data_IF_486054070349
#
_entry.id   IF_486054070349
#
_cell.length_a   1.000
_cell.length_b   1.000
_cell.length_c   1.000
_cell.angle_alpha   90.00
_cell.angle_beta   90.00
_cell.angle_gamma   90.00
#
_symmetry.space_group_name_H-M   'P 1'
#
loop_
_entity.id
_entity.type
_entity.pdbx_description
1 polymer ?
#
# COMPACT_ATOMS: atom_id res chain seq x y z
N UNK A 1 18.96 4.70 -2.96
CA UNK A 1 18.63 4.15 -4.45
C UNK A 1 19.18 3.25 -5.21
N UNK A 2 19.83 3.85 -6.13
CA UNK A 2 20.94 3.68 -6.84
C UNK A 2 22.52 3.52 -6.62
N UNK A 3 22.57 1.91 -6.57
CA UNK A 3 23.88 1.37 -6.04
C UNK A 3 24.66 1.34 -7.12
N UNK A 4 26.12 1.57 -7.76
CA UNK A 4 26.81 1.20 -8.94
C UNK A 4 26.84 -0.01 -8.93
N UNK A 5 26.40 -1.11 -8.36
CA UNK A 5 26.72 -2.38 -8.30
C UNK A 5 25.51 -2.97 -7.60
N UNK A 6 25.52 -4.32 -7.91
CA UNK A 6 24.38 -5.42 -7.59
C UNK A 6 25.35 -5.78 -5.48
N UNK A 7 25.03 -5.20 -4.61
CA UNK A 7 25.36 -5.66 -3.17
C UNK A 7 25.31 -7.44 -3.47
N UNK A 8 26.30 -7.40 -2.69
CA UNK A 8 26.20 -9.30 -2.11
C UNK A 8 25.38 -9.30 -1.22
N UNK A 9 24.77 -8.49 -0.18
CA UNK A 9 24.05 -8.87 0.64
C UNK A 9 23.10 -6.85 1.39
N UNK A 10 22.03 -7.10 0.95
CA UNK A 10 21.11 -5.93 1.10
C UNK A 10 20.46 -6.24 2.25
N UNK A 11 21.00 -5.18 3.37
CA UNK A 11 19.62 -5.14 4.70
C UNK A 11 18.28 -4.30 4.07
N UNK A 12 17.52 -4.17 4.24
CA UNK A 12 16.21 -3.52 4.39
C UNK A 12 15.60 -3.36 5.64
N UNK A 13 15.19 -2.59 6.13
CA UNK A 13 14.76 -1.72 7.39
C UNK A 13 13.44 -1.03 6.98
N UNK A 14 12.35 -2.30 7.57
CA UNK A 14 10.89 -1.82 7.20
C UNK A 14 10.28 -2.49 6.06
N UNK A 15 9.35 -3.28 6.08
CA UNK A 15 8.75 -4.01 5.50
C UNK A 15 7.14 -3.56 4.78
N UNK A 16 7.16 -2.21 4.45
CA UNK A 16 6.34 -1.41 4.37
C UNK A 16 6.58 -1.79 2.49
N UNK A 17 5.37 -1.33 1.98
CA UNK A 17 5.30 -1.25 0.19
C UNK A 17 6.97 -0.86 -0.90
N UNK A 18 7.34 0.38 0.51
CA UNK A 18 8.77 0.89 -0.38
C UNK A 18 9.87 0.21 -0.15
N UNK A 19 10.21 -0.74 0.90
CA UNK A 19 11.28 -1.66 1.46
C UNK A 19 10.94 -3.36 0.39
N UNK A 20 9.79 -3.78 0.54
CA UNK A 20 9.17 -4.71 0.11
C UNK A 20 9.49 -4.41 -1.72
N UNK A 21 9.62 -3.89 -2.16
CA UNK A 21 9.00 -3.26 -3.84
C UNK A 21 10.99 -2.99 -4.39
N UNK A 22 11.52 -2.10 -3.33
CA UNK A 22 12.80 -2.64 -3.53
C UNK A 22 13.70 -3.46 -3.53
N UNK A 23 13.33 -4.07 -2.41
CA UNK A 23 14.25 -5.41 -1.83
C UNK A 23 14.04 -6.54 -2.74
N UNK A 24 12.47 -6.35 -3.28
CA UNK A 24 12.55 -7.60 -4.28
C UNK A 24 13.19 -7.40 -5.54
N UNK A 25 13.63 -6.26 -6.17
CA UNK A 25 13.83 -5.63 -7.07
C UNK A 25 15.74 -6.31 -7.09
N UNK A 26 16.41 -5.67 -5.99
CA UNK A 26 17.53 -5.91 -5.37
C UNK A 26 17.88 -7.85 -6.18
N UNK A 27 17.06 -8.41 -4.72
CA UNK A 27 16.83 -9.93 -4.70
C UNK A 27 16.72 -10.75 -6.07
N UNK A 28 16.24 -9.75 -6.97
CA UNK A 28 16.14 -10.68 -8.84
C UNK A 28 17.46 -10.20 -9.12
N UNK A 29 17.94 -9.25 -8.59
CA UNK A 29 19.27 -8.57 -9.04
C UNK A 29 20.27 -9.87 -8.88
N UNK A 30 20.13 -10.58 -7.74
CA UNK A 30 21.06 -11.51 -7.49
C UNK A 30 21.34 -11.02 -6.01
N UNK A 31 21.07 -10.20 -5.49
CA UNK A 31 21.85 -9.89 -4.16
C UNK A 31 20.82 -10.75 -2.92
N UNK A 32 21.52 -11.33 -1.62
CA UNK A 32 20.76 -11.81 -0.94
C UNK A 32 20.01 -10.50 0.09
N UNK A 33 18.82 -10.75 0.40
CA UNK A 33 18.00 -9.36 0.98
C UNK A 33 17.85 -9.93 2.30
N UNK A 34 17.79 -9.22 3.47
CA UNK A 34 17.34 -9.52 4.63
C UNK A 34 16.55 -8.10 5.07
N UNK A 35 15.20 -8.50 5.38
CA UNK A 35 14.49 -6.85 5.56
C UNK A 35 14.23 -7.43 7.15
N UNK A 36 14.53 -6.26 7.85
CA UNK A 36 13.98 -6.19 9.09
C UNK A 36 13.17 -5.13 9.43
N UNK A 37 11.86 -5.81 10.54
CA UNK A 37 10.55 -5.09 10.81
C UNK A 37 10.17 -5.33 11.82
N UNK A 38 9.93 -3.88 12.50
CA UNK A 38 9.30 -3.76 13.83
C UNK A 38 8.25 -4.70 14.22
N UNK A 39 7.43 -4.44 13.02
CA UNK A 39 5.82 -5.18 13.10
C UNK A 39 6.12 -7.00 13.82
N UNK A 40 5.04 -7.50 14.07
CA UNK A 40 5.47 -8.89 13.53
C UNK A 40 5.09 -9.30 12.40
N UNK A 41 4.49 -8.76 11.35
CA UNK A 41 3.90 -8.73 9.99
C UNK A 41 4.40 -7.93 9.11
N UNK A 42 4.74 -8.31 7.80
CA UNK A 42 4.81 -7.08 6.90
C UNK A 42 3.56 -6.75 6.24
N UNK A 43 3.70 -5.63 5.09
CA UNK A 43 2.82 -4.64 5.16
C UNK A 43 1.67 -3.93 5.98
N UNK A 44 1.54 -3.46 6.73
CA UNK A 44 1.07 -3.34 7.84
C UNK A 44 -0.10 -2.10 7.34
N UNK A 45 -0.61 -1.81 6.44
CA UNK A 45 -1.90 -1.57 6.07
C UNK A 45 -2.92 -2.38 5.32
N UNK A 46 -2.03 -3.56 4.36
CA UNK A 46 -2.54 -4.47 4.02
C UNK A 46 -3.69 -5.47 4.41
N UNK A 47 -4.70 -6.00 4.08
CA UNK A 47 -5.42 -6.87 4.54
C UNK A 47 -4.27 -8.38 5.28
N UNK A 48 -4.55 -8.76 6.39
CA UNK A 48 -3.92 -9.88 6.88
C UNK A 48 -3.75 -11.11 5.96
N UNK A 49 -5.10 -11.90 5.09
CA UNK A 49 -4.83 -12.95 4.95
C UNK A 49 -3.44 -12.46 3.46
N UNK A 50 -3.76 -11.63 2.73
CA UNK A 50 -3.02 -11.45 1.86
C UNK A 50 -1.60 -10.67 2.20
N UNK A 51 -1.26 -10.50 3.25
CA UNK A 51 -0.16 -9.78 3.25
C UNK A 51 1.06 -11.16 3.96
N UNK A 52 0.06 -12.16 4.77
CA UNK A 52 0.53 -13.66 5.00
C UNK A 52 0.82 -14.31 4.00
N UNK A 53 0.98 -14.29 2.17
CA UNK A 53 0.53 -14.71 1.11
C UNK A 53 1.61 -14.22 0.71
N UNK A 54 1.51 -12.97 0.61
CA UNK A 54 2.84 -12.41 0.39
C UNK A 54 3.77 -12.70 0.81
N UNK A 55 3.89 -12.56 1.95
CA UNK A 55 5.13 -12.90 2.74
C UNK A 55 5.56 -14.31 2.29
N UNK A 56 5.10 -15.41 2.51
CA UNK A 56 5.15 -16.61 1.96
C UNK A 56 5.65 -16.56 -0.20
N UNK A 57 5.26 -15.97 -0.73
CA UNK A 57 5.92 -15.72 -1.93
C UNK A 57 7.12 -15.27 -1.62
N UNK A 58 7.70 -14.39 -1.61
CA UNK A 58 8.82 -12.98 -1.05
C UNK A 58 9.30 -14.35 -0.93
N UNK A 59 9.51 -14.87 0.40
CA UNK A 59 9.58 -16.01 1.50
C UNK A 59 10.47 -17.52 0.18
N UNK A 60 9.59 -17.89 -0.47
CA UNK A 60 10.05 -18.44 -1.95
C UNK A 60 10.51 -17.97 -2.62
N UNK A 61 10.79 -16.68 -3.03
CA UNK A 61 11.38 -16.28 -4.01
C UNK A 61 13.12 -15.59 -3.07
N UNK A 62 13.28 -16.12 -1.79
CA UNK A 62 14.69 -15.83 -1.34
C UNK A 62 14.65 -14.64 -0.08
N UNK A 63 13.70 -13.85 -0.24
CA UNK A 63 13.53 -13.03 0.90
C UNK A 63 13.59 -13.25 2.24
N UNK A 64 14.32 -13.11 3.02
CA UNK A 64 14.55 -13.47 4.25
C UNK A 64 14.03 -12.43 5.37
N UNK A 65 13.18 -12.67 6.32
CA UNK A 65 12.14 -11.59 7.40
C UNK A 65 12.76 -12.12 8.48
N UNK A 66 13.12 -10.51 9.41
CA UNK A 66 13.47 -10.47 10.62
C UNK A 66 12.28 -9.70 11.25
N UNK A 67 10.96 -10.28 11.54
CA UNK A 67 9.94 -9.38 11.68
C UNK A 67 9.93 -9.75 13.87
N UNK A 68 9.39 -8.55 14.54
CA UNK A 68 8.82 -8.17 15.43
C UNK A 68 10.35 -8.07 16.02
N UNK A 69 11.60 -7.48 15.07
CA UNK A 69 12.45 -6.84 15.22
C UNK A 69 12.81 -5.43 15.16
N UNK A 70 13.34 -4.54 16.00
CA UNK A 70 13.37 -3.14 15.92
C UNK A 70 15.29 -2.33 16.29
N UNK A 71 15.26 -2.34 14.92
CA UNK A 71 16.51 -1.48 14.78
C UNK A 71 17.35 -0.65 15.59
N UNK A 72 17.63 -0.33 16.37
CA UNK A 72 18.75 0.09 17.32
C UNK A 72 19.56 1.36 17.19
N UNK A 73 20.42 0.65 15.76
CA UNK A 73 21.70 1.21 15.36
C UNK A 73 21.69 1.02 14.10
N UNK A 74 22.46 1.54 13.02
CA UNK A 74 23.01 1.12 11.88
C UNK A 74 24.66 2.18 11.81
N UNK A 75 25.66 1.73 11.47
CA UNK A 75 27.25 2.25 11.04
C UNK A 75 27.34 1.76 10.11
N UNK A 76 28.76 2.31 9.46
CA UNK A 76 29.90 1.47 8.76
C UNK A 76 30.99 1.35 9.08
N UNK A 77 31.63 0.26 9.30
CA UNK A 77 32.64 -0.30 9.60
C UNK A 77 33.58 -0.78 8.08
N UNK A 78 34.11 0.34 7.79
CA UNK A 78 35.57 0.14 6.02
C UNK A 78 34.55 0.00 5.16
N UNK A 79 34.39 -0.91 5.00
CA UNK A 79 33.69 -1.31 3.42
C UNK A 79 32.47 -1.51 3.83
N UNK A 80 32.08 -2.06 4.53
CA UNK A 80 30.56 -2.94 5.43
C UNK A 80 29.96 -1.97 6.34
N UNK A 81 28.37 -2.63 6.22
CA UNK A 81 27.60 -2.08 7.01
C UNK A 81 27.26 -2.87 8.19
N UNK A 82 27.36 -2.68 9.34
CA UNK A 82 26.70 -3.48 10.61
C UNK A 82 25.37 -2.55 10.85
N UNK A 83 24.04 -3.84 11.15
CA UNK A 83 22.99 -3.27 11.54
C UNK A 83 22.46 -3.84 12.87
N UNK A 84 22.32 -3.25 13.81
CA UNK A 84 21.97 -3.64 15.57
C UNK A 84 20.52 -3.48 15.67
N UNK A 85 19.89 -5.52 15.90
CA UNK A 85 18.64 -5.34 15.84
C UNK A 85 18.10 -5.63 16.97
N UNK A 86 17.98 -4.76 18.46
CA UNK A 86 18.22 -5.25 20.02
C UNK A 86 18.72 -6.33 20.49
N UNK A 87 18.90 -7.26 20.62
CA UNK A 87 19.53 -8.58 21.62
C UNK A 87 19.92 -9.03 20.44
N UNK A 88 19.47 -9.41 19.30
CA UNK A 88 19.80 -10.11 18.16
C UNK A 88 21.13 -10.06 17.63
N UNK A 89 22.10 -10.80 16.75
CA UNK A 89 23.28 -10.53 16.41
C UNK A 89 23.07 -9.49 15.17
N UNK A 90 24.00 -8.75 15.42
CA UNK A 90 24.30 -7.96 14.34
C UNK A 90 24.43 -7.99 12.78
N UNK A 91 23.67 -7.48 12.05
CA UNK A 91 23.32 -8.07 10.99
C UNK A 91 24.52 -7.31 9.71
N UNK A 92 26.05 -8.35 9.34
CA UNK A 92 26.95 -7.57 8.42
C UNK A 92 26.25 -7.78 6.62
N UNK A 93 26.41 -6.23 6.07
CA UNK A 93 25.78 -5.85 4.87
C UNK A 93 26.45 -4.91 4.04
N UNK A 94 26.58 -5.26 2.74
CA UNK A 94 27.40 -4.29 1.82
C UNK A 94 26.72 -2.94 1.85
N UNK A 95 25.54 -2.84 2.24
CA UNK A 95 24.35 -1.77 1.89
C UNK A 95 22.95 -2.15 3.06
N UNK A 96 22.93 -0.83 3.48
CA UNK A 96 21.49 -0.51 3.88
C UNK A 96 20.52 -0.15 3.17
N UNK A 97 19.08 -0.75 3.28
CA UNK A 97 18.08 0.18 2.25
C UNK A 97 17.02 0.83 3.99
N UNK A 98 16.92 2.38 4.16
CA UNK A 98 15.89 2.61 5.14
C UNK A 98 14.51 3.13 4.79
N UNK A 99 13.44 1.99 4.76
CA UNK A 99 12.39 2.32 3.80
C UNK A 99 11.05 2.21 5.55
N UNK A 100 11.40 3.39 6.52
CA UNK A 100 10.72 2.94 7.70
C UNK A 100 9.34 3.84 7.49
N UNK A 101 8.84 4.39 6.63
CA UNK A 101 7.83 5.06 5.92
C UNK A 101 8.39 6.31 5.27
N UNK A 102 7.08 7.46 5.36
CA UNK A 102 7.10 8.61 5.41
C UNK A 102 6.48 9.67 6.24
N UNK A 103 6.87 11.26 5.82
CA UNK A 103 6.38 11.91 7.13
C UNK A 103 6.20 13.24 6.18
N UNK A 104 4.79 14.23 6.30
CA UNK A 104 4.61 15.10 5.44
C UNK A 104 5.98 16.69 5.41
N UNK A 105 6.65 16.95 4.53
CA UNK A 105 7.72 17.84 4.16
C UNK A 105 6.72 19.25 4.11
N UNK A 106 6.55 19.87 5.72
CA UNK A 106 5.81 21.11 5.50
C UNK A 106 7.48 22.09 6.19
N UNK A 107 8.48 21.79 6.16
CA UNK A 107 9.71 22.71 6.60
C UNK A 107 9.96 23.61 5.53
N UNK A 108 10.40 24.76 6.01
CA UNK A 108 10.49 25.90 4.96
C UNK A 108 9.32 26.65 4.19
N UNK A 109 8.14 25.96 3.80
CA UNK A 109 6.84 26.58 4.42
C UNK A 109 6.10 28.20 4.36
N UNK A 110 7.19 28.58 5.46
CA UNK A 110 7.00 29.97 5.98
C UNK A 110 5.27 29.74 7.02
N UNK A 111 4.78 28.44 7.22
CA UNK A 111 3.08 28.58 7.46
C UNK A 111 2.97 29.21 8.80
N UNK A 112 4.17 29.74 9.69
CA UNK A 112 4.17 30.21 10.98
C UNK A 112 3.97 31.74 10.66
N UNK A 113 4.39 32.14 9.89
CA UNK A 113 4.02 33.52 8.86
C UNK A 113 2.57 33.97 8.52
N UNK A 114 2.04 33.16 8.37
CA UNK A 114 0.81 32.65 7.86
C UNK A 114 -0.62 32.16 8.96
N UNK A 115 0.15 32.15 10.13
CA UNK A 115 -0.82 31.68 11.53
C UNK A 115 -1.24 29.80 10.89
N UNK A 116 -0.45 29.56 10.19
CA UNK A 116 -1.32 27.89 10.30
C UNK A 116 -0.32 26.59 11.35
N UNK A 117 -1.08 26.12 11.73
CA UNK A 117 -0.25 25.27 12.99
C UNK A 117 -0.38 23.77 12.49
N UNK A 118 0.67 22.86 12.72
CA UNK A 118 0.73 21.74 12.05
C UNK A 118 0.07 20.56 12.90
N UNK A 119 -0.67 19.59 12.99
CA UNK A 119 -1.35 18.41 13.83
C UNK A 119 -0.02 18.14 14.29
N UNK A 120 -0.39 16.94 15.24
CA UNK A 120 0.26 16.03 16.31
C UNK A 120 1.28 15.26 14.87
N UNK A 121 1.13 15.10 13.58
CA UNK A 121 1.43 14.87 12.88
C UNK A 121 2.58 14.79 11.86
N UNK A 122 2.40 16.11 12.13
CA UNK A 122 3.19 17.44 11.45
C UNK A 122 2.67 17.46 9.60
N UNK A 123 1.25 17.07 9.76
CA UNK A 123 0.30 17.59 8.55
C UNK A 123 -0.31 19.10 8.86
N UNK A 124 -0.46 19.94 7.44
CA UNK A 124 -1.37 20.88 7.56
C UNK A 124 -3.08 20.55 7.74
N UNK A 125 -3.78 20.90 8.95
CA UNK A 125 -5.02 21.03 8.88
C UNK A 125 -5.76 21.68 7.85
N UNK A 126 -6.70 20.90 7.20
CA UNK A 126 -7.64 21.65 6.40
C UNK A 126 -9.09 20.64 6.22
N UNK A 127 -10.13 21.76 6.23
CA UNK A 127 -11.64 21.38 5.95
C UNK A 127 -12.11 20.57 5.06
N UNK A 128 -12.65 20.37 4.87
CA UNK A 128 -13.75 19.34 3.65
C UNK A 128 -13.25 20.00 2.23
N UNK A 129 -13.20 21.20 2.25
CA UNK A 129 -13.02 22.35 1.04
C UNK A 129 -11.03 22.36 0.87
N UNK A 130 -10.51 21.77 1.38
CA UNK A 130 -9.22 22.29 1.92
C UNK A 130 -8.39 23.22 2.19
N UNK A 131 -9.39 23.98 2.72
CA UNK A 131 -8.70 25.46 3.31
C UNK A 131 -8.25 25.10 4.50
N UNK A 132 -7.56 25.93 4.37
CA UNK A 132 -6.71 25.96 6.21
C UNK A 132 -7.18 27.20 6.90
N UNK A 133 -6.82 27.15 7.66
CA UNK A 133 -6.63 28.43 9.08
C UNK A 133 -6.55 29.43 7.88
N UNK A 134 -5.86 29.85 7.25
CA UNK A 134 -5.30 31.25 6.43
C UNK A 134 -6.26 31.46 5.42
N UNK A 135 -6.10 32.75 5.24
CA UNK A 135 -7.35 33.15 4.15
C UNK A 135 -6.12 32.68 3.32
N UNK A 136 -7.33 32.21 1.70
CA UNK A 136 -6.89 32.23 0.46
C UNK A 136 -5.82 30.31 0.24
N UNK A 137 -5.59 30.36 1.36
CA UNK A 137 -4.53 29.32 1.60
C UNK A 137 -4.96 27.91 1.90
N UNK A 138 -4.76 26.97 0.49
CA UNK A 138 -5.37 25.18 0.59
C UNK A 138 -4.49 24.68 0.95
N UNK A 139 -4.48 23.57 1.39
CA UNK A 139 -3.31 22.31 1.21
C UNK A 139 -4.40 20.78 0.56
N UNK A 140 -3.19 20.45 0.03
CA UNK A 140 -3.84 18.84 -0.69
C UNK A 140 -2.20 18.07 -0.87
N UNK A 141 -2.41 16.77 -0.54
CA UNK A 141 -1.76 15.65 -0.82
C UNK A 141 -0.65 15.27 0.33
N UNK A 142 0.15 15.19 -0.01
CA UNK A 142 1.27 14.44 1.37
C UNK A 142 1.19 15.23 2.53
N UNK A 143 1.20 16.30 2.40
CA UNK A 143 1.37 17.21 3.67
C UNK A 143 0.13 17.32 4.35
N UNK A 144 -1.42 16.92 3.92
CA UNK A 144 -2.62 16.79 4.56
C UNK A 144 -2.77 15.56 4.76
N UNK A 145 -3.77 15.23 5.74
CA UNK A 145 -4.44 14.11 6.10
C UNK A 145 -4.85 12.85 4.99
N UNK A 146 -4.73 11.78 5.13
CA UNK A 146 -4.88 10.43 4.58
C UNK A 146 -3.64 9.70 3.93
N UNK A 147 -3.52 8.51 2.84
CA UNK A 147 -2.15 7.84 2.33
C UNK A 147 -1.59 8.79 1.75
N UNK A 148 -0.38 9.10 1.42
CA UNK A 148 0.93 9.57 1.09
C UNK A 148 0.52 8.96 -0.91
N UNK A 149 -0.02 8.88 -1.13
CA UNK A 149 -0.71 8.72 -2.79
C UNK A 149 -0.85 9.43 -3.64
N UNK A 150 0.21 9.46 -4.65
CA UNK A 150 0.16 10.35 -6.27
C UNK A 150 -1.14 10.65 -6.45
N UNK A 151 -1.77 9.56 -6.75
CA UNK A 151 -3.39 9.97 -7.26
C UNK A 151 -4.16 10.38 -6.44
N UNK A 152 -4.36 9.92 -5.42
CA UNK A 152 -5.26 10.85 -4.05
C UNK A 152 -5.09 12.49 -3.86
N UNK A 153 -3.43 12.59 -4.05
CA UNK A 153 -3.14 13.86 -4.52
C UNK A 153 -4.04 14.87 -5.43
N UNK A 154 -3.69 13.76 -6.63
CA UNK A 154 -4.54 14.56 -8.50
C UNK A 154 -5.96 14.74 -7.61
N UNK A 155 -6.54 13.56 -7.16
CA UNK A 155 -8.25 14.07 -6.86
C UNK A 155 -8.17 15.18 -6.14
N UNK A 156 -7.34 15.19 -4.93
CA UNK A 156 -8.29 16.32 -4.31
C UNK A 156 -7.58 17.46 -4.72
N UNK A 157 -6.50 17.57 -5.81
CA UNK A 157 -6.27 18.84 -6.78
C UNK A 157 -7.27 19.56 -7.36
N UNK A 158 -7.83 18.02 -8.10
CA UNK A 158 -9.26 18.36 -9.22
C UNK A 158 -10.32 18.79 -7.87
N UNK A 159 -10.79 17.81 -6.87
CA UNK A 159 -11.93 18.44 -6.34
C UNK A 159 -11.82 20.38 -5.43
N UNK A 160 -10.18 20.33 -5.17
CA UNK A 160 -10.07 21.66 -4.49
C UNK A 160 -10.40 22.61 -5.37
N UNK A 161 -9.84 22.60 -6.92
CA UNK A 161 -10.28 23.68 -7.87
C UNK A 161 -11.91 23.93 -8.15
N UNK A 162 -12.18 22.86 -8.66
CA UNK A 162 -13.97 22.15 -8.45
C UNK A 162 -14.38 23.24 -7.60
N UNK A 163 -13.94 22.90 -6.12
CA UNK A 163 -14.60 23.58 -5.09
C UNK A 163 -14.29 25.60 -5.19
N UNK A 164 -13.13 25.77 -5.34
CA UNK A 164 -12.83 27.25 -5.63
C UNK A 164 -13.49 27.80 -6.39
N UNK A 165 -13.84 27.38 -7.85
CA UNK A 165 -14.85 27.42 -9.43
C UNK A 165 -16.15 27.79 -8.85
N UNK A 166 -16.87 27.24 -7.45
CA UNK A 166 -18.06 27.18 -6.80
C UNK A 166 -18.79 25.95 -7.67
N UNK A 167 -17.91 24.98 -7.72
CA UNK A 167 -18.49 23.53 -7.98
C UNK A 167 -18.49 22.70 -6.90
N UNK A 168 -19.00 21.56 -7.14
CA UNK A 168 -19.30 20.44 -5.80
C UNK A 168 -18.05 19.42 -6.00
N UNK A 169 -16.58 19.62 -5.47
CA UNK A 169 -15.42 18.94 -5.93
C UNK A 169 -16.01 18.34 -4.59
N UNK A 170 -15.57 16.81 -5.10
CA UNK A 170 -15.76 15.50 -4.03
C UNK A 170 -14.30 14.78 -4.26
N UNK A 171 -14.35 14.04 -2.97
CA UNK A 171 -12.88 12.91 -3.07
C UNK A 171 -13.94 11.58 -2.41
N UNK A 172 -13.90 10.42 -2.99
CA UNK A 172 -14.34 9.47 -2.62
C UNK A 172 -13.19 8.72 -1.43
N UNK A 173 -12.93 9.25 -0.07
CA UNK A 173 -11.82 8.35 0.42
C UNK A 173 -12.05 6.73 0.69
N UNK A 174 -13.39 6.35 0.86
CA UNK A 174 -13.38 4.94 0.56
C UNK A 174 -12.61 3.93 -0.82
N UNK A 175 -12.79 4.95 -1.76
CA UNK A 175 -12.37 3.93 -3.16
C UNK A 175 -11.04 4.83 -3.47
N UNK A 176 -9.93 5.03 -2.17
CA UNK A 176 -8.69 5.02 -3.34
C UNK A 176 -8.01 4.00 -3.15
N UNK A 177 -7.73 3.63 -4.26
CA UNK A 177 -6.53 2.15 -4.38
C UNK A 177 -5.59 2.27 -3.99
N UNK A 178 -5.15 1.13 -3.38
CA UNK A 178 -3.44 1.19 -3.20
C UNK A 178 -2.72 -0.17 -3.95
N UNK A 179 -1.36 0.22 -4.40
CA UNK A 179 -1.06 -1.34 -5.27
C UNK A 179 0.75 -1.58 -4.49
N UNK A 180 1.01 -2.45 -4.59
CA UNK A 180 2.13 -2.75 -4.16
C UNK A 180 3.11 -3.28 -5.52
N UNK A 181 4.43 -2.99 -5.74
CA UNK A 181 4.51 -3.00 -7.30
C UNK A 181 5.81 -4.50 -7.12
N UNK A 182 5.35 -5.67 -6.41
CA UNK A 182 5.99 -6.65 -6.02
C UNK A 182 5.88 -7.41 -7.62
N UNK A 183 6.48 -9.11 -7.43
CA UNK A 183 5.67 -10.11 -8.45
C UNK A 183 5.08 -11.28 -7.06
N UNK A 184 4.66 -11.85 -6.93
CA UNK A 184 2.66 -11.23 -7.49
C UNK A 184 2.83 -9.58 -7.05
N UNK A 185 2.04 -8.85 -7.80
CA UNK A 185 1.35 -7.66 -7.37
C UNK A 185 0.31 -7.63 -6.12
N UNK A 186 0.40 -6.85 -5.45
CA UNK A 186 -0.52 -6.42 -4.34
C UNK A 186 -1.59 -5.34 -4.54
N UNK A 187 -2.39 -5.40 -4.70
CA UNK A 187 -3.67 -4.21 -4.76
C UNK A 187 -5.15 -4.32 -3.61
N UNK A 188 -5.42 -3.10 -3.71
CA UNK A 188 -6.12 -3.35 -2.68
C UNK A 188 -6.99 -2.19 -2.61
N UNK A 189 -8.78 -1.71 -2.52
CA UNK A 189 -9.39 -0.73 -1.95
C UNK A 189 -10.56 -1.00 -1.02
N UNK A 190 -10.66 -0.05 -0.41
CA UNK A 190 -11.90 0.14 0.45
C UNK A 190 -11.50 -0.41 1.65
N UNK A 191 -11.89 -1.06 2.84
CA UNK A 191 -12.22 -1.58 3.77
C UNK A 191 -11.29 -3.28 3.89
N UNK A 192 -10.07 -3.43 4.68
CA UNK A 192 -9.74 -5.07 4.95
C UNK A 192 -10.74 -5.44 6.18
N UNK A 193 -10.43 -6.92 6.05
CA UNK A 193 -11.18 -7.20 6.71
C UNK A 193 -10.84 -7.51 8.63
N UNK A 194 -9.32 -6.66 8.80
CA UNK A 194 -8.82 -6.45 9.97
C UNK A 194 -9.64 -5.11 10.43
N UNK A 195 -9.86 -4.12 9.67
CA UNK A 195 -10.75 -3.00 9.73
C UNK A 195 -11.94 -3.32 9.94
N UNK A 196 -12.89 -4.13 9.35
CA UNK A 196 -14.14 -4.49 9.46
C UNK A 196 -14.65 -5.26 10.49
N UNK A 197 -13.66 -5.98 11.24
CA UNK A 197 -13.87 -6.81 12.46
C UNK A 197 -13.75 -6.15 13.79
N UNK A 198 -12.98 -4.49 13.45
CA UNK A 198 -12.37 -3.97 14.82
C UNK A 198 -13.64 -2.88 14.62
N UNK A 199 -14.09 -2.39 13.69
CA UNK A 199 -15.35 -1.75 13.77
C UNK A 199 -16.98 -2.69 14.15
N UNK A 200 -17.13 -3.78 14.18
CA UNK A 200 -17.65 -4.71 14.32
C UNK A 200 -18.66 -4.62 13.18
N UNK A 201 -18.34 -4.74 12.05
CA UNK A 201 -19.37 -4.45 10.65
C UNK A 201 -19.71 -5.96 10.36
N UNK A 202 -20.65 -6.12 10.29
CA UNK A 202 -20.89 -7.71 9.94
C UNK A 202 -20.91 -7.37 7.88
N UNK A 203 -20.52 -8.67 7.59
CA UNK A 203 -19.67 -8.91 6.23
C UNK A 203 -19.84 -9.88 5.71
N UNK A 204 -19.52 -10.53 4.47
CA UNK A 204 -19.60 -11.63 3.87
C UNK A 204 -18.40 -11.31 3.29
N UNK A 205 -17.46 -12.71 2.96
CA UNK A 205 -16.40 -13.06 2.38
C UNK A 205 -16.43 -13.67 1.22
N UNK A 206 -15.53 -13.49 -0.13
CA UNK A 206 -15.63 -14.48 -0.93
C UNK A 206 -14.16 -14.16 -1.48
N UNK A 207 -13.63 -15.45 -1.88
CA UNK A 207 -11.93 -15.46 -2.30
C UNK A 207 -12.06 -16.34 -3.76
N UNK A 208 -11.28 -16.41 -4.08
CA UNK A 208 -10.88 -16.79 -5.56
C UNK A 208 -9.74 -16.96 -5.83
N UNK A 209 -9.15 -18.33 -6.19
CA UNK A 209 -7.59 -18.54 -6.30
C UNK A 209 -7.57 -18.35 -7.97
N UNK A 210 -6.46 -17.56 -8.46
CA UNK A 210 -5.91 -17.19 -9.64
C UNK A 210 -5.50 -18.50 -10.06
N UNK A 211 -4.91 -19.55 -9.55
CA UNK A 211 -4.70 -21.25 -9.65
C UNK A 211 -5.75 -21.80 -10.19
N UNK A 212 -7.27 -21.29 -10.38
CA UNK A 212 -8.80 -21.81 -10.95
C UNK A 212 -9.13 -20.55 -11.93
N UNK A 213 -8.28 -19.91 -12.36
CA UNK A 213 -8.31 -19.13 -13.62
C UNK A 213 -7.60 -18.96 -14.81
N UNK A 214 -8.51 -19.83 -15.74
CA UNK A 214 -7.74 -20.18 -16.81
C UNK A 214 -6.65 -19.35 -17.63
N UNK A 215 -6.89 -17.93 -17.87
CA UNK A 215 -5.84 -16.58 -18.22
C UNK A 215 -4.41 -16.97 -17.00
N UNK A 216 -4.44 -16.97 -15.93
CA UNK A 216 -3.66 -16.81 -14.99
C UNK A 216 -2.64 -18.13 -15.34
N UNK A 217 -3.58 -19.41 -15.17
CA UNK A 217 -2.41 -20.81 -15.26
C UNK A 217 -2.17 -20.40 -17.04
N UNK A 218 -2.27 -20.07 -17.96
CA UNK A 218 -2.06 -19.63 -19.43
C UNK A 218 -0.73 -18.75 -19.17
N UNK A 219 -0.84 -17.84 -18.84
CA UNK A 219 -0.09 -17.21 -18.36
C UNK A 219 1.25 -17.58 -17.48
N UNK A 220 1.09 -18.56 -16.92
CA UNK A 220 2.24 -19.42 -15.75
C UNK A 220 2.33 -18.63 -15.03
N UNK A 221 1.15 -17.76 -14.35
CA UNK A 221 1.45 -16.97 -12.89
C UNK A 221 -0.09 -17.19 -12.25
N UNK A 222 -0.31 -18.97 -11.69
CA UNK A 222 -1.71 -19.24 -11.17
C UNK A 222 -1.53 -18.66 -9.53
N UNK A 223 -0.45 -18.19 -9.20
CA UNK A 223 -0.29 -17.02 -7.88
C UNK A 223 -1.36 -16.91 -7.37
N UNK A 224 -1.78 -16.63 -6.06
CA UNK A 224 -2.25 -15.38 -5.54
C UNK A 224 -3.93 -15.56 -5.70
N UNK A 225 -4.56 -14.78 -4.89
CA UNK A 225 -6.20 -14.60 -5.11
C UNK A 225 -6.92 -13.36 -5.41
N UNK A 226 -8.05 -13.25 -5.23
CA UNK A 226 -9.37 -12.12 -5.37
C UNK A 226 -9.67 -12.24 -3.91
N UNK A 227 -10.18 -11.42 -2.87
CA UNK A 227 -10.57 -11.46 -1.90
C UNK A 227 -11.88 -10.53 -2.14
N UNK A 228 -13.35 -10.59 -1.69
CA UNK A 228 -13.98 -9.34 -1.74
C UNK A 228 -14.70 -9.70 -0.66
N UNK A 229 -15.01 -8.10 -0.01
CA UNK A 229 -15.96 -8.58 1.41
C UNK A 229 -17.00 -7.41 0.76
N UNK A 230 -18.52 -7.98 1.37
CA UNK A 230 -19.18 -7.22 1.11
C UNK A 230 -20.00 -6.86 2.63
N UNK A 231 -21.04 -6.12 2.45
CA UNK A 231 -21.57 -5.82 3.75
C UNK A 231 -23.06 -7.23 3.80
N UNK A 232 -23.20 -7.13 4.87
CA UNK A 232 -24.13 -8.81 5.05
C UNK A 232 -25.22 -8.64 4.74
N UNK A 233 -25.90 -7.11 4.79
CA UNK A 233 -27.38 -6.79 4.44
C UNK A 233 -27.58 -6.11 3.09
N UNK A 234 -26.72 -5.35 2.63
CA UNK A 234 -27.08 -4.50 1.30
C UNK A 234 -26.26 -5.24 0.57
N UNK A 235 -25.30 -6.17 0.83
CA UNK A 235 -24.54 -6.66 -0.02
C UNK A 235 -23.50 -6.13 -1.08
N UNK A 236 -23.52 -4.43 0.16
CA UNK A 236 -22.87 -3.42 -1.00
C UNK A 236 -21.12 -3.56 -0.57
N UNK A 237 -20.23 -3.44 -2.09
CA UNK A 237 -19.02 -4.04 -1.52
C UNK A 237 -17.76 -2.66 -0.86
N UNK A 238 -17.37 -3.35 0.36
CA UNK A 238 -16.97 -2.77 1.32
C UNK A 238 -15.22 -2.67 0.85
N UNK A 239 -14.65 -3.56 0.62
CA UNK A 239 -13.58 -3.60 0.22
C UNK A 239 -13.21 -5.05 -0.68
N UNK A 240 -12.12 -4.85 -1.55
CA UNK A 240 -11.64 -5.33 -2.24
C UNK A 240 -9.96 -5.95 -2.12
N UNK A 241 -9.48 -7.25 -2.14
CA UNK A 241 -7.92 -7.07 -2.02
C UNK A 241 -7.33 -8.05 -2.55
N UNK A 242 -6.39 -8.05 -3.58
CA UNK A 242 -5.79 -9.15 -4.45
C UNK A 242 -4.02 -9.17 -4.49
N UNK A 243 -3.69 -10.18 -4.21
CA UNK A 243 -2.43 -10.56 -4.80
C UNK A 243 -2.59 -11.34 -6.02
N UNK A 244 -1.49 -11.03 -7.06
CA UNK A 244 -1.19 -12.07 -8.05
C UNK A 244 -0.98 -11.10 -9.61
N UNK A 245 -1.22 -11.89 -10.87
CA UNK A 245 -0.59 -10.78 -11.55
C UNK A 245 -1.47 -9.52 -12.12
N UNK A 246 -0.95 -8.98 -12.36
CA UNK A 246 -1.41 -7.43 -12.91
C UNK A 246 -2.57 -7.04 -11.70
N UNK A 247 -2.61 -7.44 -10.43
CA UNK A 247 -2.98 -6.59 -9.11
C UNK A 247 -3.47 -5.40 -9.49
N UNK A 248 -2.60 -4.71 -9.91
CA UNK A 248 -2.59 -3.03 -9.84
C UNK A 248 -3.99 -2.85 -11.37
N UNK A 249 -3.64 -3.63 -12.11
CA UNK A 249 -5.02 -3.17 -13.33
C UNK A 249 -6.26 -3.87 -13.02
N UNK A 250 -6.14 -4.43 -12.29
CA UNK A 250 -7.52 -5.57 -11.47
C UNK A 250 -8.37 -4.48 -10.88
N UNK A 251 -7.38 -4.03 -10.23
CA UNK A 251 -7.99 -3.64 -8.87
C UNK A 251 -8.71 -1.93 -9.20
N UNK A 252 -8.37 -1.71 -10.61
CA UNK A 252 -9.14 -0.61 -11.11
C UNK A 252 -10.83 -0.38 -10.90
N UNK A 253 -11.19 -2.06 -11.46
CA UNK A 253 -12.21 -2.41 -11.89
C UNK A 253 -13.42 -2.29 -10.43
N UNK A 254 -12.51 -2.83 -9.46
CA UNK A 254 -13.23 -3.03 -8.07
C UNK A 254 -13.56 -1.30 -7.98
N UNK A 255 -12.31 -0.63 -8.21
CA UNK A 255 -12.58 1.23 -7.12
C UNK A 255 -13.59 1.79 -7.99
N UNK A 256 -14.11 1.24 -9.19
CA UNK A 256 -15.19 1.79 -10.32
C UNK A 256 -16.62 1.57 -9.75
N UNK A 257 -16.34 0.24 -9.10
CA UNK A 257 -17.49 -0.31 -8.59
C UNK A 257 -17.85 -0.32 -7.43
N UNK A 258 -16.76 0.18 -6.55
CA UNK A 258 -17.53 1.16 -4.95
C UNK A 258 -17.23 2.52 -5.43
N UNK A 259 -16.69 2.91 -6.74
CA UNK A 259 -17.18 4.85 -6.59
C UNK A 259 -18.72 4.89 -6.58
N UNK A 260 -19.06 3.50 -7.80
CA UNK A 260 -20.68 3.90 -8.05
C UNK A 260 -21.73 3.32 -6.91
N UNK A 261 -21.25 2.72 -5.75
CA UNK A 261 -21.80 1.69 -5.06
C UNK A 261 -22.49 0.19 -5.07
N UNK A 262 -21.64 -0.24 -6.11
CA UNK A 262 -22.11 -1.32 -6.11
C UNK A 262 -22.30 -2.25 -5.07
N UNK A 263 -22.89 -3.47 -5.35
CA UNK A 263 -23.26 -4.55 -4.38
C UNK A 263 -21.99 -5.53 -5.10
N UNK A 264 -21.72 -6.93 -4.60
CA UNK A 264 -21.22 -8.16 -4.85
C UNK A 264 -21.35 -8.39 -5.92
N UNK A 265 -23.09 -8.63 -5.74
CA UNK A 265 -23.74 -9.21 -7.01
C UNK A 265 -23.54 -8.40 -8.69
N UNK A 266 -23.39 -7.14 -8.33
CA UNK A 266 -23.42 -6.35 -9.31
C UNK A 266 -21.94 -6.73 -10.44
N UNK A 267 -20.90 -7.11 -8.96
CA UNK A 267 -19.82 -7.47 -9.84
C UNK A 267 -19.86 -9.17 -10.61
N UNK A 268 -20.11 -9.71 -9.94
CA UNK A 268 -20.48 -11.04 -10.10
C UNK A 268 -21.63 -11.36 -11.27
N UNK A 269 -22.41 -10.38 -11.77
CA UNK A 269 -23.08 -10.45 -12.89
C UNK A 269 -22.83 -9.72 -14.02
N UNK A 270 -21.55 -9.00 -13.97
CA UNK A 270 -20.87 -8.28 -15.52
C UNK A 270 -20.26 -9.06 -15.79
N UNK A 271 -20.42 -9.30 -17.09
CA UNK A 271 -20.22 -10.05 -17.90
C UNK A 271 -18.31 -9.88 -18.69
N UNK A 272 -17.80 -10.74 -17.95
CA UNK A 272 -15.97 -10.84 -18.20
C UNK A 272 -15.60 -11.52 -19.55
N UNK A 273 -15.04 -10.99 -20.31
CA UNK A 273 -14.32 -11.49 -21.41
C UNK A 273 -13.30 -13.18 -21.24
N UNK A 274 -13.58 -14.26 -21.74
CA UNK A 274 -13.21 -15.06 -21.33
C UNK A 274 -11.78 -15.26 -22.62
N UNK A 275 -10.85 -15.84 -22.39
CA UNK A 275 -10.53 -15.74 -21.00
C UNK A 275 -9.39 -14.92 -20.65
N UNK A 276 -9.54 -14.06 -19.38
CA UNK A 276 -9.31 -12.87 -18.60
C UNK A 276 -8.97 -12.75 -17.76
N UNK A 277 -8.01 -12.22 -16.93
CA UNK A 277 -7.93 -11.87 -15.50
C UNK A 277 -8.93 -11.40 -14.47
N UNK A 278 -9.90 -10.53 -15.01
CA UNK A 278 -10.94 -10.45 -14.44
C UNK A 278 -12.28 -11.11 -14.19
N UNK A 279 -12.46 -12.24 -15.00
CA UNK A 279 -12.89 -13.11 -14.39
C UNK A 279 -12.36 -13.80 -12.80
N UNK A 280 -11.58 -13.30 -12.39
CA UNK A 280 -11.77 -13.32 -10.94
C UNK A 280 -12.14 -12.36 -9.89
N UNK A 281 -12.32 -11.72 -10.39
CA UNK A 281 -13.40 -10.96 -9.86
C UNK A 281 -14.67 -11.06 -9.51
#
# INVERSE_FOLDING_TARGET
LSYPDVPEHLVVIGAGYIGLELGSVWRRLGARVTVVEYLDRILPGVDSEIAAEARRSFERQGLEFHLGAGVTGARVEGDHCVVECGDAKPLHCDRVLVAVGRRPMTEGLGLDAVGITLDAQGRIPVDERFATGADSVFAIGDVIRGPMLAHKAQEEGIACVETLAGGAGHVNYDAIPSVVYTAPEIASVGRNEDVLQRAGVEYRKGVFPFAANGRARALGHPEGRVKVLADKKTDRVLGVHIIGPRAGDLIAEATAAMEFGASSEDIARTCHAHPTLAEAL
#
